data_IF_892602907118
#
_entry.id   IF_892602907118
#
_cell.length_a   1.000
_cell.length_b   1.000
_cell.length_c   1.000
_cell.angle_alpha   90.00
_cell.angle_beta   90.00
_cell.angle_gamma   90.00
#
_symmetry.space_group_name_H-M   'P 1'
#
loop_
_entity.id
_entity.type
_entity.pdbx_description
1 polymer ?
#
# COMPACT_ATOMS: atom_id res chain seq x y z
N UNK A 1 -26.91 18.34 -4.60
CA UNK A 1 -25.84 18.41 -3.62
C UNK A 1 -25.70 19.93 -3.51
N UNK A 2 -25.66 20.62 -2.42
CA UNK A 2 -25.67 22.09 -2.00
C UNK A 2 -23.68 22.20 -2.25
N UNK A 3 -23.54 23.45 -2.37
CA UNK A 3 -22.07 24.07 -2.56
C UNK A 3 -21.09 24.02 -1.25
N UNK A 4 -21.26 23.87 -0.36
CA UNK A 4 -21.02 23.17 0.83
C UNK A 4 -20.25 22.17 1.01
N UNK A 5 -21.22 21.13 1.23
CA UNK A 5 -21.40 19.98 0.84
C UNK A 5 -19.98 19.45 -0.27
N UNK A 6 -20.27 20.05 -1.69
CA UNK A 6 -19.19 19.94 -2.48
C UNK A 6 -17.93 20.67 -1.98
N UNK A 7 -17.56 21.78 -1.58
CA UNK A 7 -15.94 22.16 -1.22
C UNK A 7 -15.73 21.68 0.12
N UNK A 8 -16.41 20.70 0.94
CA UNK A 8 -16.04 19.85 1.92
C UNK A 8 -15.36 18.22 1.56
N UNK A 9 -16.24 17.58 0.45
CA UNK A 9 -15.58 16.71 -0.37
C UNK A 9 -14.62 16.94 -0.89
N UNK A 10 -14.00 18.07 -1.84
CA UNK A 10 -12.76 18.17 -2.25
C UNK A 10 -11.79 18.77 -1.71
N UNK A 11 -11.83 18.95 -0.45
CA UNK A 11 -10.96 19.39 0.35
C UNK A 11 -10.89 18.20 0.99
N UNK A 12 -11.15 17.20 1.92
CA UNK A 12 -11.27 15.49 2.60
C UNK A 12 -10.65 14.92 1.41
N UNK A 13 -11.25 14.49 -0.09
CA UNK A 13 -10.87 13.53 -0.93
C UNK A 13 -9.28 13.60 -0.95
N UNK A 14 -8.36 13.89 -0.79
CA UNK A 14 -6.99 13.75 -0.94
C UNK A 14 -6.15 13.14 -0.19
N UNK A 15 -6.93 13.62 1.27
CA UNK A 15 -6.84 12.38 2.36
C UNK A 15 -7.07 11.48 2.43
N UNK A 16 -8.59 10.99 2.41
CA UNK A 16 -8.80 9.96 1.92
C UNK A 16 -8.25 9.14 0.87
N UNK A 17 -8.22 9.40 -0.47
CA UNK A 17 -7.43 8.81 -1.45
C UNK A 17 -6.19 8.41 -0.93
N UNK A 18 -5.02 9.23 0.09
CA UNK A 18 -3.60 9.04 -0.02
C UNK A 18 -3.60 7.88 1.02
N UNK A 19 -5.31 7.89 1.71
CA UNK A 19 -4.96 6.86 3.09
C UNK A 19 -4.89 5.62 2.17
N UNK A 20 -6.29 5.65 1.94
CA UNK A 20 -6.68 4.11 0.84
C UNK A 20 -5.43 3.48 0.22
N UNK A 21 -5.20 4.44 -0.81
CA UNK A 21 -3.75 4.24 -1.98
C UNK A 21 -2.82 3.99 -1.25
N UNK A 22 -2.23 4.34 0.16
CA UNK A 22 -0.83 4.55 0.79
C UNK A 22 -1.50 2.67 1.74
N UNK A 23 -2.50 2.56 2.13
CA UNK A 23 -2.57 1.28 3.23
C UNK A 23 -2.20 0.07 1.74
N UNK A 24 -3.21 0.16 0.50
CA UNK A 24 -3.43 -0.90 -0.42
C UNK A 24 -2.20 -1.05 -0.47
N UNK A 25 -1.05 0.14 -1.47
CA UNK A 25 -0.04 -0.11 -2.27
C UNK A 25 0.64 -1.04 -1.52
N UNK A 26 1.29 -0.54 -0.02
CA UNK A 26 1.96 -1.08 1.23
C UNK A 26 1.55 -2.46 1.08
N UNK A 27 0.64 -2.70 1.59
CA UNK A 27 0.14 -4.53 1.59
C UNK A 27 0.26 -5.19 0.41
N UNK A 28 -0.38 -4.81 -0.91
CA UNK A 28 0.34 -5.29 -1.74
C UNK A 28 1.54 -5.94 -1.85
N UNK A 29 2.78 -5.09 -2.03
CA UNK A 29 3.81 -4.79 -2.75
C UNK A 29 4.52 -5.57 -1.32
N UNK A 30 4.12 -5.21 -0.22
CA UNK A 30 4.79 -5.69 0.34
C UNK A 30 4.39 -8.14 0.46
N UNK A 31 3.50 -8.08 0.80
CA UNK A 31 2.92 -9.40 0.47
C UNK A 31 3.51 -10.19 -0.05
N UNK A 32 3.41 -9.44 -1.92
CA UNK A 32 4.00 -9.77 -2.86
C UNK A 32 5.23 -10.40 -3.14
N UNK A 33 6.22 -8.96 -2.62
CA UNK A 33 7.29 -8.70 -2.40
C UNK A 33 8.09 -10.52 -1.84
N UNK A 34 7.30 -10.22 -0.26
CA UNK A 34 7.75 -11.18 1.02
C UNK A 34 7.30 -13.00 0.15
N UNK A 35 6.56 -12.94 -0.25
CA UNK A 35 5.90 -14.22 -0.85
C UNK A 35 6.80 -14.93 -2.26
N UNK A 36 7.62 -13.86 -3.01
CA UNK A 36 8.43 -14.14 -3.66
C UNK A 36 9.79 -14.92 -2.97
N UNK A 37 10.34 -13.95 -1.67
CA UNK A 37 11.59 -14.27 -0.91
C UNK A 37 11.52 -15.49 0.10
N UNK A 38 10.29 -15.67 0.79
CA UNK A 38 9.65 -16.88 1.18
C UNK A 38 9.86 -18.14 0.71
N UNK A 39 9.38 -18.55 -0.44
CA UNK A 39 9.38 -19.13 -1.65
C UNK A 39 11.24 -19.55 -1.78
N UNK A 40 11.73 -18.14 -1.96
CA UNK A 40 12.68 -18.70 -2.18
C UNK A 40 14.07 -19.55 -1.06
N UNK A 41 13.24 -19.56 0.08
CA UNK A 41 13.97 -20.68 0.82
C UNK A 41 15.07 -20.09 1.59
N UNK A 42 15.25 -18.52 1.58
CA UNK A 42 16.18 -17.93 2.20
C UNK A 42 15.76 -17.75 3.93
N UNK A 43 17.05 -17.35 4.01
CA UNK A 43 17.09 -16.84 5.77
C UNK A 43 16.08 -16.06 6.30
N UNK A 44 15.10 -16.04 7.18
CA UNK A 44 14.43 -15.47 8.04
C UNK A 44 14.93 -13.83 8.26
N UNK A 45 16.25 -13.58 8.59
CA UNK A 45 16.93 -12.37 8.54
C UNK A 45 17.01 -11.82 7.54
N UNK A 46 17.27 -12.51 5.62
CA UNK A 46 17.02 -11.73 4.66
C UNK A 46 15.93 -11.50 4.34
N UNK A 47 14.52 -11.91 4.80
CA UNK A 47 12.83 -11.62 4.23
C UNK A 47 13.01 -10.50 5.47
N UNK A 48 13.20 -10.52 6.62
CA UNK A 48 13.07 -8.63 7.20
C UNK A 48 13.58 -7.97 6.81
N UNK A 49 14.76 -8.07 6.10
CA UNK A 49 16.03 -6.92 6.19
C UNK A 49 15.08 -6.28 4.37
N UNK A 50 14.85 -7.40 3.57
CA UNK A 50 14.35 -6.56 2.58
C UNK A 50 12.21 -6.10 2.67
N UNK A 51 12.19 -6.55 3.68
CA UNK A 51 10.58 -5.58 3.99
C UNK A 51 11.11 -4.65 4.79
N UNK A 52 11.71 -4.70 5.42
CA UNK A 52 11.88 -3.08 5.84
C UNK A 52 12.54 -2.28 4.97
N UNK A 53 13.51 -2.72 4.34
CA UNK A 53 14.25 -1.67 2.66
C UNK A 53 13.30 -1.22 2.33
N UNK A 54 12.13 -2.19 1.83
CA UNK A 54 11.19 -2.03 0.92
C UNK A 54 10.22 -0.68 1.67
N UNK A 55 9.72 -1.07 2.79
CA UNK A 55 8.81 -0.96 3.38
C UNK A 55 9.16 0.98 3.45
N UNK A 56 10.28 1.24 4.08
CA UNK A 56 11.18 2.59 4.12
C UNK A 56 11.06 3.44 2.95
N UNK A 57 11.82 2.56 1.79
CA UNK A 57 12.00 3.10 0.55
C UNK A 57 10.91 3.82 -0.04
N UNK A 58 9.74 3.10 -0.16
CA UNK A 58 8.89 2.89 -0.55
C UNK A 58 7.54 4.08 -0.09
N UNK A 59 7.88 3.94 0.91
CA UNK A 59 6.97 4.58 2.30
C UNK A 59 7.31 6.58 2.01
N UNK A 60 8.16 6.23 1.30
CA UNK A 60 9.37 7.87 1.66
C UNK A 60 9.25 8.23 -0.03
N UNK A 61 9.16 7.58 -1.15
CA UNK A 61 8.73 7.73 -2.55
C UNK A 61 7.55 7.99 -2.66
N UNK A 62 6.41 7.27 -2.33
CA UNK A 62 5.04 7.44 -2.34
C UNK A 62 4.87 8.81 -1.64
N UNK A 63 5.05 8.77 -0.47
CA UNK A 63 5.11 10.40 0.69
C UNK A 63 5.24 11.42 -1.00
N UNK A 64 6.60 11.39 -1.18
CA UNK A 64 7.59 13.09 -2.00
C UNK A 64 6.58 12.34 -3.37
N UNK A 65 6.13 11.34 -4.15
CA UNK A 65 5.45 11.36 -5.05
C UNK A 65 3.77 11.84 -5.07
N UNK A 66 3.07 11.80 -4.04
CA UNK A 66 1.73 12.56 -3.72
C UNK A 66 2.23 13.71 -3.46
N UNK A 67 3.42 14.13 -2.85
CA UNK A 67 3.61 15.94 -2.34
C UNK A 67 3.63 16.79 -3.59
N UNK A 68 4.70 15.81 -4.41
CA UNK A 68 4.79 16.52 -5.74
C UNK A 68 3.53 16.51 -6.58
N UNK A 69 2.90 15.63 -6.82
CA UNK A 69 1.53 15.29 -7.61
C UNK A 69 0.76 16.26 -7.23
N UNK A 70 -0.05 16.34 -6.08
CA UNK A 70 -0.84 17.26 -5.56
C UNK A 70 -0.13 18.82 -5.90
N UNK A 71 1.04 19.23 -4.95
CA UNK A 71 1.34 20.06 -5.55
C UNK A 71 0.90 20.84 -7.21
N UNK A 72 1.98 20.05 -7.96
CA UNK A 72 1.53 20.29 -9.36
C UNK A 72 0.29 20.09 -9.35
N UNK A 73 -1.18 19.54 -9.24
CA UNK A 73 -2.12 19.91 -9.94
C UNK A 73 -2.69 20.73 -9.26
N UNK A 74 -2.47 21.09 -7.96
CA UNK A 74 -3.02 22.59 -7.53
C UNK A 74 -2.47 24.17 -8.35
N UNK A 75 -1.06 23.73 -8.65
CA UNK A 75 -0.33 24.28 -9.40
C UNK A 75 -1.18 25.06 -10.85
N UNK A 76 -1.43 24.02 -11.54
CA UNK A 76 -2.12 23.82 -12.78
C UNK A 76 -3.30 24.42 -12.54
N UNK A 77 -4.52 24.21 -11.82
CA UNK A 77 -6.02 24.50 -11.58
C UNK A 77 -6.12 25.66 -10.43
N UNK A 78 -4.88 26.59 -10.38
CA UNK A 78 -5.01 27.87 -9.71
C UNK A 78 -4.57 28.79 -10.74
N UNK A 79 -3.59 28.61 -11.69
CA UNK A 79 -2.67 29.13 -12.72
C UNK A 79 -1.55 30.32 -11.93
N UNK A 80 -1.09 29.30 -10.71
CA UNK A 80 -0.06 30.26 -9.94
C UNK A 80 0.67 29.60 -9.04
N UNK A 81 1.76 30.05 -8.99
CA UNK A 81 2.56 29.73 -7.19
C UNK A 81 1.69 29.52 -6.08
N UNK A 82 1.54 27.74 -5.85
CA UNK A 82 1.24 27.80 -4.60
C UNK A 82 2.29 27.17 -3.21
N UNK A 83 2.21 27.48 -2.03
CA UNK A 83 2.89 26.98 -1.26
C UNK A 83 3.01 25.11 -1.16
N UNK A 84 4.21 24.76 -1.24
CA UNK A 84 4.49 23.45 -0.83
C UNK A 84 3.73 22.79 0.20
N UNK A 85 3.85 23.79 1.60
CA UNK A 85 2.83 23.50 2.58
C UNK A 85 1.64 23.26 2.65
N UNK A 86 0.68 23.41 1.79
CA UNK A 86 -0.76 23.02 1.41
C UNK A 86 -0.93 21.67 0.98
N UNK A 87 0.30 20.88 0.33
CA UNK A 87 0.01 19.54 0.35
C UNK A 87 0.75 18.63 1.12
N UNK A 88 1.56 19.33 2.17
CA UNK A 88 2.29 18.39 3.04
C UNK A 88 1.10 17.49 3.95
N UNK A 89 -0.32 17.99 4.54
CA UNK A 89 -0.34 16.88 5.52
C UNK A 89 -1.29 16.07 4.54
N UNK A 90 -1.94 15.71 3.59
CA UNK A 90 -2.06 14.94 2.50
C UNK A 90 -1.30 13.73 2.16
N UNK A 91 -0.48 14.37 1.66
CA UNK A 91 0.89 13.37 1.48
C UNK A 91 1.58 12.96 2.76
N UNK A 92 1.36 13.65 3.93
CA UNK A 92 2.11 12.87 5.04
C UNK A 92 1.22 11.28 5.43
N UNK A 93 -0.29 11.68 5.14
CA UNK A 93 -0.92 10.68 5.64
C UNK A 93 -0.82 9.34 4.39
N UNK A 94 -0.23 9.91 3.19
CA UNK A 94 -0.06 8.55 2.00
C UNK A 94 1.37 8.14 2.61
N UNK A 95 2.34 8.58 3.29
CA UNK A 95 3.74 8.33 4.01
C UNK A 95 3.63 7.78 5.41
N UNK A 96 2.52 8.36 6.11
CA UNK A 96 2.32 7.42 6.92
C UNK A 96 1.22 5.96 7.27
N UNK A 97 0.23 5.93 6.37
CA UNK A 97 -0.37 5.11 6.10
C UNK A 97 0.26 3.87 5.30
N UNK A 98 1.11 3.76 4.36
CA UNK A 98 2.07 2.95 3.81
C UNK A 98 3.13 2.65 4.80
N UNK A 99 3.89 3.97 5.61
CA UNK A 99 4.72 3.13 6.74
C UNK A 99 4.39 2.07 7.32
N UNK A 100 3.35 2.87 8.21
CA UNK A 100 2.22 1.61 8.95
C UNK A 100 1.84 0.18 8.91
N UNK A 101 1.29 0.25 7.73
CA UNK A 101 0.58 -1.03 7.30
C UNK A 101 1.31 -1.93 6.67
N UNK A 102 2.44 -1.72 6.37
CA UNK A 102 3.85 -2.33 5.96
C UNK A 102 4.11 -3.37 6.63
N UNK A 103 4.06 -2.63 7.74
CA UNK A 103 4.70 -4.12 8.81
C UNK A 103 3.68 -4.95 9.44
N UNK A 104 2.32 -4.93 8.68
CA UNK A 104 1.29 -5.89 9.03
C UNK A 104 1.49 -7.57 8.16
N UNK A 105 1.80 -7.24 6.76
CA UNK A 105 2.71 -8.22 6.12
C UNK A 105 3.85 -8.90 6.91
N UNK A 106 5.09 -7.85 7.46
CA UNK A 106 6.33 -8.28 7.94
C UNK A 106 6.44 -8.71 9.25
N UNK A 107 5.20 -8.61 10.14
CA UNK A 107 4.90 -8.94 11.62
C UNK A 107 5.03 -10.41 11.80
N UNK A 108 4.22 -11.40 10.99
CA UNK A 108 4.21 -12.70 11.06
C UNK A 108 6.32 -12.94 11.07
N UNK A 109 6.99 -12.36 10.61
CA UNK A 109 8.29 -12.67 10.23
C UNK A 109 8.77 -12.54 10.99
N UNK A 110 8.79 -11.71 11.88
CA UNK A 110 9.04 -11.10 13.43
C UNK A 110 8.97 -12.41 14.72
N UNK A 111 8.29 -12.95 14.63
CA UNK A 111 7.53 -13.61 15.53
C UNK A 111 7.44 -15.27 15.91
N UNK A 112 7.49 -15.88 14.07
CA UNK A 112 7.52 -16.91 14.31
C UNK A 112 8.45 -17.42 13.06
N UNK A 113 8.38 -19.18 13.22
CA UNK A 113 9.41 -19.34 12.27
C UNK A 113 9.03 -19.41 10.49
N UNK A 114 9.67 -19.18 9.55
CA UNK A 114 9.72 -18.85 8.31
C UNK A 114 8.71 -19.52 7.67
N UNK A 115 8.47 -20.94 7.71
CA UNK A 115 7.43 -22.17 7.58
C UNK A 115 5.95 -21.25 8.08
N UNK A 116 5.90 -21.14 8.86
CA UNK A 116 4.16 -20.69 9.74
C UNK A 116 3.94 -19.09 9.61
N UNK A 117 4.82 -18.19 9.50
CA UNK A 117 5.19 -16.68 9.19
C UNK A 117 4.94 -16.39 7.95
N UNK A 118 4.99 -17.95 6.96
CA UNK A 118 4.45 -17.32 5.84
C UNK A 118 3.17 -17.51 5.37
N UNK A 119 2.00 -18.82 5.23
CA UNK A 119 1.01 -18.45 5.39
C UNK A 119 0.18 -17.48 6.20
N UNK A 120 0.76 -17.10 7.89
CA UNK A 120 0.44 -16.56 8.12
C UNK A 120 0.20 -14.96 7.64
N UNK A 121 1.32 -14.21 7.40
CA UNK A 121 1.76 -13.27 6.59
C UNK A 121 0.29 -13.18 5.32
N UNK A 122 0.46 -14.24 4.80
CA UNK A 122 -0.82 -13.71 3.46
C UNK A 122 -1.48 -13.15 4.03
N UNK A 123 -2.32 -14.38 5.04
CA UNK A 123 -3.54 -14.46 5.41
C UNK A 123 -3.96 -13.30 6.01
N UNK A 124 -3.41 -12.69 7.00
CA UNK A 124 -3.67 -11.59 7.72
C UNK A 124 -3.38 -9.62 6.80
N UNK A 125 -2.52 -10.29 5.52
CA UNK A 125 -2.58 -9.06 4.77
C UNK A 125 -3.47 -8.90 4.00
N UNK A 126 -4.67 -10.40 3.47
CA UNK A 126 -5.76 -10.19 2.80
C UNK A 126 -6.54 -10.00 3.75
N UNK A 127 -6.98 -10.35 4.64
CA UNK A 127 -7.99 -9.64 5.73
C UNK A 127 -7.54 -8.45 5.57
N UNK A 128 -6.72 -7.84 5.69
CA UNK A 128 -6.41 -6.07 6.19
C UNK A 128 -6.64 -5.56 4.84
N UNK A 129 -6.40 -6.24 3.46
CA UNK A 129 -6.91 -5.94 2.23
C UNK A 129 -8.67 -5.62 2.27
N UNK A 130 -8.85 -7.01 3.12
CA UNK A 130 -10.66 -6.74 2.95
C UNK A 130 -11.19 -5.78 3.80
N UNK A 131 -11.03 -5.72 4.76
CA UNK A 131 -11.13 -4.61 5.66
C UNK A 131 -11.17 -3.78 5.59
N UNK A 132 -9.67 -3.10 4.38
CA UNK A 132 -9.44 -1.99 3.65
C UNK A 132 -11.09 -1.63 3.03
N UNK A 133 -11.08 -2.32 1.62
CA UNK A 133 -12.30 -2.36 1.18
C UNK A 133 -13.52 -2.00 1.70
N UNK A 134 -13.69 -2.75 3.19
CA UNK A 134 -15.00 -2.61 3.62
C UNK A 134 -15.40 -1.15 3.83
N UNK A 135 -13.81 -0.56 4.46
CA UNK A 135 -13.87 0.57 4.95
C UNK A 135 -14.18 1.65 3.80
N UNK A 136 -13.22 1.73 2.80
CA UNK A 136 -12.71 2.36 1.47
C UNK A 136 -14.01 2.48 1.08
N UNK A 137 -14.87 1.63 0.67
CA UNK A 137 -15.83 1.48 -0.43
C UNK A 137 -17.24 2.02 0.45
N UNK A 138 -17.13 2.03 1.98
CA UNK A 138 -18.41 3.50 3.14
C UNK A 138 -17.92 4.39 2.79
N UNK A 139 -17.05 4.52 2.69
CA UNK A 139 -16.05 6.24 2.48
C UNK A 139 -15.84 6.41 1.26
N UNK A 140 -15.63 6.40 0.26
CA UNK A 140 -15.69 6.49 -1.35
C UNK A 140 -17.34 6.46 -1.89
N UNK A 141 -18.38 5.59 -1.08
CA UNK A 141 -19.44 5.58 -1.52
C UNK A 141 -19.78 4.60 -2.77
N UNK A 142 -19.16 3.72 -3.15
CA UNK A 142 -19.24 2.88 -3.69
C UNK A 142 -19.31 1.35 -3.71
N UNK A 143 -19.71 0.22 -3.92
CA UNK A 143 -20.30 -1.19 -4.01
C UNK A 143 -19.18 -1.72 -2.82
N UNK A 144 -19.43 -1.81 -1.22
CA UNK A 144 -18.60 -1.81 -0.33
C UNK A 144 -17.98 -3.55 -0.63
N UNK A 145 -19.19 -4.27 -1.05
CA UNK A 145 -18.69 -5.73 -0.90
C UNK A 145 -18.01 -6.04 -2.38
N UNK A 146 -17.97 -5.18 -3.50
CA UNK A 146 -17.28 -5.51 -4.65
C UNK A 146 -15.55 -4.70 -4.83
N UNK A 147 -15.85 -3.38 -4.27
CA UNK A 147 -14.23 -2.92 -3.63
C UNK A 147 -13.39 -4.38 -2.75
N UNK A 148 -13.84 -4.74 -1.68
CA UNK A 148 -13.79 -5.54 -0.78
C UNK A 148 -13.13 -6.87 -1.82
N UNK A 149 -13.53 -7.49 -2.47
CA UNK A 149 -13.59 -8.27 -3.31
C UNK A 149 -11.92 -8.03 -4.47
N UNK A 150 -11.96 -6.77 -4.84
CA UNK A 150 -11.28 -5.55 -5.64
C UNK A 150 -9.68 -6.09 -4.86
N UNK A 151 -9.51 -5.34 -3.94
CA UNK A 151 -8.15 -5.70 -2.79
C UNK A 151 -8.11 -7.05 -2.55
N UNK A 152 -8.86 -8.14 -2.79
CA UNK A 152 -8.30 -9.17 -2.25
C UNK A 152 -7.61 -9.69 -3.45
N UNK A 153 -8.52 -9.23 -4.57
CA UNK A 153 -7.97 -9.87 -6.39
C UNK A 153 -6.32 -9.33 -6.42
N UNK A 154 -6.35 -8.42 -6.16
CA UNK A 154 -5.21 -7.32 -6.20
C UNK A 154 -3.85 -7.85 -5.36
N UNK A 155 -4.37 -8.21 -4.14
CA UNK A 155 -3.35 -8.95 -3.18
C UNK A 155 -3.12 -10.49 -3.17
N UNK A 156 -3.72 -11.34 -3.70
CA UNK A 156 -3.63 -12.36 -4.61
C UNK A 156 -2.79 -12.39 -5.18
N UNK A 157 -3.61 -11.82 -6.27
CA UNK A 157 -2.17 -11.86 -7.45
C UNK A 157 -1.11 -11.16 -7.51
N UNK A 158 -0.53 -10.31 -6.35
CA UNK A 158 0.77 -9.79 -6.32
C UNK A 158 1.12 -11.38 -5.46
N UNK A 159 0.77 -11.53 -4.68
CA UNK A 159 1.19 -13.19 -4.36
C UNK A 159 1.82 -14.28 -4.99
N UNK A 160 0.94 -14.31 -6.14
CA UNK A 160 1.08 -14.87 -7.36
C UNK A 160 2.19 -14.53 -8.06
N UNK A 161 2.21 -13.12 -8.15
CA UNK A 161 3.60 -12.80 -8.98
C UNK A 161 4.66 -12.91 -8.46
N UNK A 162 4.78 -12.70 -6.78
CA UNK A 162 5.86 -12.74 -6.08
C UNK A 162 6.61 -14.30 -6.39
N UNK A 163 5.32 -15.71 -6.15
CA UNK A 163 6.08 -16.89 -6.20
C UNK A 163 6.44 -17.13 -7.97
N UNK A 164 5.43 -16.41 -8.97
CA UNK A 164 5.93 -16.70 -10.40
C UNK A 164 6.93 -16.10 -10.92
N UNK A 165 7.58 -14.88 -10.03
CA UNK A 165 8.88 -14.33 -10.43
C UNK A 165 9.96 -14.92 -9.42
N UNK A 166 9.91 -15.46 -8.66
CA UNK A 166 10.88 -16.62 -7.75
C UNK A 166 11.14 -17.58 -9.11
N UNK A 167 10.51 -18.05 -9.63
CA UNK A 167 10.16 -19.78 -10.50
C UNK A 167 11.35 -19.31 -11.49
N UNK A 168 11.30 -18.03 -11.99
CA UNK A 168 12.00 -17.19 -13.23
C UNK A 168 13.26 -17.16 -13.49
N UNK A 169 13.68 -16.38 -12.16
CA UNK A 169 15.32 -16.10 -11.88
C UNK A 169 16.16 -16.86 -12.08
N UNK A 170 15.95 -18.23 -11.44
CA UNK A 170 16.80 -19.57 -11.29
C UNK A 170 16.89 -19.69 -12.70
N UNK A 171 16.39 -19.87 -13.66
CA UNK A 171 16.38 -20.15 -14.83
C UNK A 171 17.06 -18.94 -15.92
N UNK A 172 17.22 -17.72 -15.38
CA UNK A 172 17.92 -16.59 -16.07
C UNK A 172 19.36 -16.39 -15.96
N UNK A 173 19.75 -16.61 -14.28
CA UNK A 173 21.16 -16.48 -13.74
C UNK A 173 21.79 -17.64 -13.19
N UNK A 174 21.25 -19.29 -13.51
CA UNK A 174 21.96 -20.50 -13.82
C UNK A 174 22.16 -21.06 -14.96
#
# INVERSE_FOLDING_TARGET
MDQKTYKLRQHFAPYVRNFIFGVEDSLVSTVGLLSGIAIAGVAQHIILLTGLILIFVEAFSMGVGSLLSEHSAEKYLKGREVSFARALPASAVMFISYFLSGFIPLFPYLVLDVSTAFPTSIAVSLFALFLLGLAGGKFLHVNVLRSSFEMLIIGGVAVIIGAVVRNLVPNLIG
#
